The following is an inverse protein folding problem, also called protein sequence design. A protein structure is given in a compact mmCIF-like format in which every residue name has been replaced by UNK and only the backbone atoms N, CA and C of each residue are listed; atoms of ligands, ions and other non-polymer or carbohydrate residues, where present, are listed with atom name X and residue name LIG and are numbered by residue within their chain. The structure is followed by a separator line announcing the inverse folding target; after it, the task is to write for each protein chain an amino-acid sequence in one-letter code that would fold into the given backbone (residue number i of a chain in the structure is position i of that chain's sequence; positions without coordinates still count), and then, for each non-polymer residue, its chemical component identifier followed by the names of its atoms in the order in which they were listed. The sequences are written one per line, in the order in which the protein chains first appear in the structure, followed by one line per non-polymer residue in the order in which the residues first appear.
data_IF_575938170144
#
_entry.id   IF_575938170144
#
_cell.length_a   1.000
_cell.length_b   1.000
_cell.length_c   1.000
_cell.angle_alpha   90.00
_cell.angle_beta   90.00
_cell.angle_gamma   90.00
#
_symmetry.space_group_name_H-M   'P 1'
#
loop_
_entity.id
_entity.type
_entity.pdbx_description
1 polymer ?
#
# COMPACT_ATOMS: atom_id res chain seq x y z
N UNK A 1 -22.41 0.49 16.66
CA UNK A 1 -22.59 0.02 15.44
C UNK A 1 -21.41 -0.49 14.65
N UNK A 2 -20.83 -2.01 15.22
CA UNK A 2 -19.90 -2.25 14.37
C UNK A 2 -19.80 -2.21 12.35
N UNK A 3 -18.98 -1.80 12.30
CA UNK A 3 -18.61 -1.48 9.96
C UNK A 3 -18.54 -2.38 9.70
N UNK A 4 -19.04 -2.62 8.07
CA UNK A 4 -19.04 -3.84 7.57
C UNK A 4 -17.40 -4.27 7.34
N UNK A 5 -16.13 -3.09 7.68
CA UNK A 5 -15.21 -3.13 7.76
C UNK A 5 -14.63 -3.77 8.85
N UNK A 6 -15.54 -3.69 10.03
CA UNK A 6 -14.50 -4.58 10.96
C UNK A 6 -15.76 -6.22 11.30
N UNK A 7 -16.53 -6.28 10.44
CA UNK A 7 -17.42 -7.35 10.25
C UNK A 7 -16.02 -8.38 9.09
N UNK A 8 -15.88 -7.83 8.23
CA UNK A 8 -14.77 -8.62 7.00
C UNK A 8 -13.44 -8.80 7.41
N UNK A 9 -13.10 -7.65 8.77
CA UNK A 9 -11.63 -8.20 9.41
C UNK A 9 -12.21 -9.30 10.49
N UNK A 10 -12.94 -9.26 11.39
CA UNK A 10 -13.30 -9.98 11.99
C UNK A 10 -13.26 -12.10 11.39
N UNK A 11 -13.66 -11.46 10.20
CA UNK A 11 -13.98 -12.97 9.09
C UNK A 11 -12.56 -13.24 8.87
N UNK A 12 -11.56 -12.36 8.49
CA UNK A 12 -10.11 -12.73 7.81
C UNK A 12 -8.83 -13.31 8.75
N UNK A 13 -9.51 -12.35 10.35
CA UNK A 13 -9.20 -13.03 11.32
C UNK A 13 -9.19 -14.41 12.19
N UNK A 14 -10.44 -14.84 11.46
CA UNK A 14 -10.78 -16.37 11.88
C UNK A 14 -10.55 -17.53 10.77
N UNK A 15 -9.71 -16.70 9.79
CA UNK A 15 -9.31 -17.58 8.80
C UNK A 15 -10.15 -18.18 7.48
N UNK A 16 -11.38 -16.78 7.80
CA UNK A 16 -12.64 -17.28 6.74
C UNK A 16 -12.11 -16.87 5.30
N UNK A 17 -12.73 -16.93 4.35
CA UNK A 17 -12.87 -16.15 2.92
C UNK A 17 -14.19 -15.77 2.42
N UNK A 18 -14.15 -14.37 3.23
CA UNK A 18 -15.74 -14.06 2.79
C UNK A 18 -15.50 -13.11 0.89
N UNK A 19 -16.93 -13.60 0.47
CA UNK A 19 -17.14 -13.11 -0.65
C UNK A 19 -17.09 -11.84 -1.23
N UNK A 20 -15.62 -10.69 -1.58
CA UNK A 20 -15.78 -9.46 -1.32
C UNK A 20 -16.65 -8.87 -2.43
N UNK A 21 -17.28 -9.57 -3.05
CA UNK A 21 -18.18 -9.09 -4.62
C UNK A 21 -19.38 -8.44 -4.12
N UNK A 22 -19.58 -9.18 -2.51
CA UNK A 22 -20.88 -8.54 -1.70
C UNK A 22 -20.97 -7.21 -1.21
N UNK A 23 -19.54 -6.82 -1.13
CA UNK A 23 -19.76 -5.68 -0.41
C UNK A 23 -19.14 -4.71 -1.60
N UNK A 24 -19.12 -3.06 -1.17
CA UNK A 24 -19.04 -1.94 -1.86
C UNK A 24 -17.44 -1.72 -2.26
N UNK A 25 -17.04 -1.12 -2.96
CA UNK A 25 -15.40 -1.12 -3.09
C UNK A 25 -14.77 -0.33 -2.19
N UNK A 26 -15.77 0.86 -1.50
CA UNK A 26 -15.00 1.46 -0.48
C UNK A 26 -15.17 1.08 1.00
N UNK A 27 -15.46 -0.08 1.18
CA UNK A 27 -15.51 -0.60 2.39
C UNK A 27 -14.25 -1.94 2.17
N UNK A 28 -14.15 -2.44 0.95
CA UNK A 28 -12.80 -3.49 0.79
C UNK A 28 -11.72 -2.29 0.71
N UNK A 29 -11.63 -1.39 0.14
CA UNK A 29 -10.64 -0.20 0.20
C UNK A 29 -9.83 0.59 1.80
N UNK A 30 -11.65 0.16 2.18
CA UNK A 30 -11.13 0.26 3.38
C UNK A 30 -10.38 -0.39 4.06
N UNK A 31 -11.13 -2.09 4.47
CA UNK A 31 -10.08 -2.95 4.83
C UNK A 31 -8.64 -3.20 4.46
N UNK A 32 -8.55 -3.00 3.15
CA UNK A 32 -7.02 -2.97 2.98
C UNK A 32 -6.38 -1.80 3.15
N UNK A 33 -6.52 -0.49 3.52
CA UNK A 33 -6.50 0.27 4.20
C UNK A 33 -5.99 -0.20 5.74
N UNK A 34 -7.03 -0.48 6.59
CA UNK A 34 -6.83 -0.80 7.76
C UNK A 34 -5.80 -1.81 7.93
N UNK A 35 -5.94 -2.97 7.19
CA UNK A 35 -4.69 -3.98 7.45
C UNK A 35 -3.49 -3.62 6.95
N UNK A 36 -2.85 -2.52 5.83
CA UNK A 36 -1.62 -1.83 6.03
C UNK A 36 -1.10 -1.38 7.41
N UNK A 37 -2.40 -0.58 8.08
CA UNK A 37 -1.71 0.22 9.28
C UNK A 37 -1.58 -0.37 10.16
N UNK A 38 -2.44 -2.12 10.63
CA UNK A 38 -2.54 -2.61 11.84
C UNK A 38 -1.35 -3.44 11.89
N UNK A 39 -0.37 -3.52 10.25
CA UNK A 39 1.07 -4.13 10.88
C UNK A 39 1.50 -4.22 11.91
N UNK A 40 2.56 -4.81 12.56
CA UNK A 40 3.23 -4.72 13.52
C UNK A 40 4.43 -3.63 13.16
N UNK A 41 4.98 -3.97 12.12
CA UNK A 41 6.01 -2.58 11.62
C UNK A 41 5.47 -1.88 10.27
N UNK A 42 5.42 -1.02 10.15
CA UNK A 42 5.01 -0.22 8.87
C UNK A 42 5.73 -1.43 7.35
N UNK A 43 5.27 -1.30 6.22
CA UNK A 43 5.53 -1.98 5.34
C UNK A 43 6.82 -1.63 4.49
N UNK A 44 7.52 -0.68 4.78
CA UNK A 44 9.00 -0.94 4.76
C UNK A 44 10.03 -0.45 5.72
N UNK A 45 9.50 -0.62 7.16
CA UNK A 45 10.08 -0.94 7.89
C UNK A 45 10.88 1.06 8.54
N UNK A 46 10.46 1.60 9.58
CA UNK A 46 11.13 3.21 9.65
C UNK A 46 12.39 3.18 9.22
N UNK A 47 13.52 2.32 9.29
CA UNK A 47 15.20 2.71 9.04
C UNK A 47 14.87 2.74 7.74
N UNK A 48 14.65 1.34 6.27
CA UNK A 48 14.54 1.80 5.24
C UNK A 48 13.31 2.95 4.45
N UNK A 49 12.31 3.56 5.44
CA UNK A 49 11.85 4.39 4.89
C UNK A 49 12.97 5.54 4.97
N UNK A 50 13.59 5.94 5.79
CA UNK A 50 14.60 6.89 5.74
C UNK A 50 15.86 6.90 4.56
N UNK A 51 16.09 5.80 4.52
CA UNK A 51 17.09 5.50 3.52
C UNK A 51 16.01 5.64 1.37
N UNK A 52 14.69 5.31 1.49
CA UNK A 52 14.21 5.74 0.43
C UNK A 52 14.19 7.05 0.43
N UNK A 53 13.89 8.07 1.55
CA UNK A 53 13.97 9.53 1.09
C UNK A 53 15.11 10.34 0.93
N UNK A 54 16.61 8.77 1.55
CA UNK A 54 17.84 9.96 0.98
C UNK A 54 18.12 9.56 -0.45
N UNK A 55 16.90 8.32 -0.93
CA UNK A 55 17.80 8.13 -2.24
C UNK A 55 16.83 8.98 -2.96
N UNK A 56 15.75 9.72 -2.86
CA UNK A 56 14.98 11.00 -3.44
C UNK A 56 16.02 12.14 -3.53
N UNK A 57 16.88 12.10 -3.00
CA UNK A 57 17.64 13.72 -3.12
C UNK A 57 18.92 13.46 -4.02
N UNK A 58 19.12 12.41 -4.51
CA UNK A 58 20.15 12.00 -5.65
C UNK A 58 19.91 12.71 -6.91
N UNK A 59 21.18 13.19 -7.35
CA UNK A 59 21.19 14.20 -8.61
C UNK A 59 20.33 13.60 -10.00
N UNK A 60 20.69 12.57 -10.02
CA UNK A 60 20.36 11.94 -11.23
C UNK A 60 19.20 10.80 -11.12
N UNK A 61 17.84 11.01 -12.19
CA UNK A 61 17.47 10.08 -12.29
C UNK A 61 17.49 8.36 -12.28
N UNK A 62 18.85 8.10 -12.74
CA UNK A 62 19.60 6.90 -13.17
C UNK A 62 20.19 6.01 -11.45
N UNK A 63 21.37 6.83 -10.80
CA UNK A 63 21.35 6.96 -9.66
C UNK A 63 20.21 6.76 -8.45
N UNK A 64 19.02 7.35 -8.58
CA UNK A 64 17.84 7.14 -7.73
C UNK A 64 17.47 5.86 -8.43
N UNK A 65 17.07 5.48 -9.33
CA UNK A 65 16.70 4.37 -9.75
C UNK A 65 17.50 2.88 -9.49
N UNK A 66 18.63 3.71 -9.43
CA UNK A 66 19.73 2.30 -9.39
C UNK A 66 19.54 2.34 -7.32
N UNK A 67 19.61 2.91 -6.43
CA UNK A 67 19.41 3.49 -5.27
C UNK A 67 18.15 2.55 -4.62
N UNK A 68 16.83 2.58 -5.38
CA UNK A 68 15.46 2.37 -5.32
C UNK A 68 15.94 0.84 -5.39
N UNK A 69 16.40 0.11 -6.28
CA UNK A 69 16.46 -1.05 -6.91
C UNK A 69 17.45 -1.72 -5.66
N UNK A 70 18.58 -1.44 -5.26
CA UNK A 70 19.22 -1.63 -4.06
C UNK A 70 18.16 -1.66 -3.00
N UNK A 71 17.60 -0.90 -2.44
CA UNK A 71 16.77 -0.89 -1.14
C UNK A 71 15.81 -1.86 -1.28
N UNK A 72 15.15 -1.81 -2.20
CA UNK A 72 13.89 -2.69 -2.38
C UNK A 72 14.59 -4.01 -2.40
N UNK A 73 15.75 -4.43 -2.77
CA UNK A 73 17.21 -5.80 -2.45
C UNK A 73 16.76 -5.63 -1.20
N UNK A 74 16.46 -5.47 -0.36
CA UNK A 74 16.57 -5.60 1.29
C UNK A 74 15.09 -5.04 2.01
N UNK A 75 14.09 -5.27 1.28
CA UNK A 75 12.49 -5.70 1.54
C UNK A 75 12.31 -6.59 2.31
N UNK A 76 11.99 -7.43 2.91
CA UNK A 76 11.26 -8.61 3.66
C UNK A 76 11.03 -9.33 2.16
N UNK A 77 10.71 -10.23 1.56
CA UNK A 77 10.36 -10.85 0.25
C UNK A 77 8.69 -10.61 0.76
N UNK A 78 8.27 -10.72 1.68
CA UNK A 78 6.81 -10.72 2.18
C UNK A 78 6.19 -9.23 2.09
N UNK A 79 6.69 -8.68 2.26
CA UNK A 79 6.38 -7.02 2.36
C UNK A 79 7.09 -6.50 1.04
N UNK A 80 7.94 -6.94 0.12
CA UNK A 80 8.35 -6.62 -1.51
C UNK A 80 6.92 -7.28 -1.97
N UNK A 81 6.29 -8.15 -1.74
CA UNK A 81 5.38 -9.31 -2.67
C UNK A 81 3.86 -7.74 -2.27
N UNK A 82 3.95 -7.74 -1.29
CA UNK A 82 2.65 -7.03 -0.90
C UNK A 82 2.96 -5.43 -1.50
N UNK A 83 4.24 -4.75 -1.64
CA UNK A 83 4.33 -3.60 -2.25
C UNK A 83 4.56 -3.46 -3.74
N UNK A 84 4.88 -4.46 -4.28
CA UNK A 84 4.55 -5.05 -5.82
C UNK A 84 2.83 -5.07 -6.16
N UNK A 85 2.44 -5.50 -5.13
CA UNK A 85 0.81 -5.91 -5.87
C UNK A 85 0.58 -4.51 -5.62
N UNK A 86 0.59 -3.82 -4.33
CA UNK A 86 0.00 -2.31 -3.96
C UNK A 86 0.24 -0.90 -5.07
N UNK A 87 1.59 -1.15 -5.58
CA UNK A 87 1.98 -0.39 -6.85
C UNK A 87 1.31 -0.43 -8.11
N UNK A 88 0.62 -1.74 -8.02
CA UNK A 88 0.82 -2.47 -9.62
C UNK A 88 -1.23 -2.09 -9.61
N UNK A 89 -1.71 -2.30 -8.47
CA UNK A 89 -2.94 -1.66 -8.31
C UNK A 89 -3.75 -0.42 -8.56
N UNK A 90 -2.22 0.29 -7.57
CA UNK A 90 -2.73 2.05 -7.77
C UNK A 90 -2.23 2.13 -8.96
N UNK A 91 -1.56 1.70 -9.65
CA UNK A 91 -1.28 2.24 -10.93
C UNK A 91 -2.31 1.91 -11.75
N UNK A 92 -3.47 0.90 -11.75
CA UNK A 92 -4.59 0.32 -12.39
C UNK A 92 -5.87 1.95 -12.27
N UNK A 93 -5.56 2.08 -11.07
CA UNK A 93 -6.75 3.23 -10.48
C UNK A 93 -6.39 4.52 -10.77
N UNK A 94 -5.19 4.58 -11.16
CA UNK A 94 -4.61 6.06 -11.88
C UNK A 94 -4.65 6.12 -12.94
N UNK A 95 -4.53 5.20 -13.76
CA UNK A 95 -4.68 4.45 -14.91
C UNK A 95 -6.47 5.38 -15.36
N UNK A 96 -7.44 4.85 -14.75
CA UNK A 96 -8.65 5.29 -14.71
C UNK A 96 -9.17 6.54 -13.84
N UNK A 97 -8.21 8.02 -13.75
CA UNK A 97 -8.27 8.67 -13.39
C UNK A 97 -9.43 9.75 -13.49
N UNK A 98 -9.83 9.47 -14.96
CA UNK A 98 -10.98 10.29 -15.64
C UNK A 98 -12.29 9.89 -14.62
N UNK A 99 -12.68 8.41 -14.07
CA UNK A 99 -13.38 7.69 -13.08
C UNK A 99 -13.41 8.01 -11.59
N UNK A 100 -12.24 7.52 -11.74
CA UNK A 100 -12.13 7.22 -9.76
C UNK A 100 -11.53 8.55 -9.40
N UNK A 101 -11.12 9.54 -10.12
CA UNK A 101 -10.38 10.95 -9.57
C UNK A 101 -9.31 10.82 -8.66
N UNK A 102 -9.15 9.76 -8.83
CA UNK A 102 -7.70 9.11 -7.87
C UNK A 102 -6.31 9.94 -8.64
N UNK A 103 -5.26 10.70 -9.01
CA UNK A 103 -4.29 10.50 -9.11
C UNK A 103 -3.22 10.51 -8.59
N UNK A 104 -1.54 10.19 -8.80
CA UNK A 104 -0.74 9.76 -8.35
C UNK A 104 -0.85 10.58 -7.05
N UNK A 105 -1.10 11.99 -6.94
CA UNK A 105 -1.13 12.68 -6.13
C UNK A 105 -1.88 12.66 -4.83
N UNK A 106 -3.20 12.21 -4.66
CA UNK A 106 -4.75 11.80 -4.09
C UNK A 106 -3.98 10.57 -3.66
N UNK A 107 -3.29 9.44 -4.56
CA UNK A 107 -2.83 8.00 -4.33
C UNK A 107 -2.00 8.16 -3.28
N UNK A 108 -1.09 8.95 -3.06
CA UNK A 108 0.34 9.12 -2.08
C UNK A 108 -0.06 9.63 -0.99
N UNK A 109 -1.20 10.52 -0.94
CA UNK A 109 -1.69 11.13 0.03
C UNK A 109 -2.53 10.26 1.16
N UNK A 110 -3.17 9.38 0.33
CA UNK A 110 -3.73 8.28 1.23
C UNK A 110 -3.29 7.42 1.48
N UNK A 111 -1.96 6.52 0.68
CA UNK A 111 -1.14 5.62 1.25
C UNK A 111 -0.08 6.52 2.47
N UNK A 112 0.43 7.78 2.39
CA UNK A 112 1.30 7.99 3.44
C UNK A 112 1.09 7.82 4.51
N UNK A 113 -0.09 7.42 5.44
CA UNK A 113 -0.55 7.20 6.72
C UNK A 113 -0.35 5.85 6.76
N UNK A 114 -0.04 4.81 5.83
CA UNK A 114 -0.83 3.72 5.92
C UNK A 114 0.50 2.80 5.28
N UNK A 115 2.12 3.90 4.87
CA UNK A 115 2.97 2.80 4.65
C UNK A 115 4.48 3.52 5.35
N UNK A 116 4.12 5.10 5.56
CA UNK A 116 4.92 5.29 6.46
C UNK A 116 4.72 5.48 7.82
#
# INVERSE_FOLDING_TARGET
MKSKVDELKAAYDREECPCLEEYDPHTVASLLKQYLRELPDNLLGKELVSRFEEACGRPSEAEKLQEFQRLLGEVPTGSRLLLAWLITHMDHVIARETDTKMNIQNISIVLNPTVQ
#
